data_IF_427039335685
#
_entry.id   IF_427039335685
#
_cell.length_a   1.000
_cell.length_b   1.000
_cell.length_c   1.000
_cell.angle_alpha   90.00
_cell.angle_beta   90.00
_cell.angle_gamma   90.00
#
_symmetry.space_group_name_H-M   'P 1'
#
loop_
_entity.id
_entity.type
_entity.pdbx_description
1 polymer ?
#
# COMPACT_ATOMS: atom_id res chain seq x y z
N UNK A 1 66.77 -86.45 -50.72
CA UNK A 1 67.39 -86.68 -51.86
C UNK A 1 65.87 -86.72 -52.83
N UNK A 2 65.59 -85.47 -53.39
CA UNK A 2 64.15 -85.62 -54.82
C UNK A 2 64.60 -86.38 -55.50
N UNK A 3 63.93 -87.21 -56.29
CA UNK A 3 63.68 -87.61 -57.68
C UNK A 3 62.49 -86.77 -58.23
N UNK A 4 62.12 -86.59 -59.13
CA UNK A 4 60.65 -85.53 -59.38
C UNK A 4 60.19 -86.74 -60.05
N UNK A 5 58.49 -86.62 -59.84
CA UNK A 5 57.55 -87.71 -60.68
C UNK A 5 56.78 -86.86 -61.54
N UNK A 6 57.31 -86.99 -62.78
CA UNK A 6 56.03 -85.58 -63.89
C UNK A 6 54.73 -86.53 -63.70
N UNK A 7 53.74 -85.71 -63.34
CA UNK A 7 52.30 -86.08 -63.64
C UNK A 7 51.82 -85.08 -64.85
N UNK A 8 52.13 -85.34 -66.09
CA UNK A 8 51.22 -84.98 -66.74
C UNK A 8 49.54 -85.51 -66.10
N UNK A 9 49.12 -84.77 -65.43
CA UNK A 9 47.60 -85.10 -65.84
C UNK A 9 47.09 -83.81 -66.76
N UNK A 10 46.88 -83.89 -68.06
CA UNK A 10 46.27 -83.53 -69.12
C UNK A 10 44.90 -82.62 -68.49
N UNK A 11 44.97 -81.56 -67.91
CA UNK A 11 43.75 -80.82 -68.18
C UNK A 11 44.26 -79.61 -69.33
N UNK A 12 43.85 -80.26 -70.41
CA UNK A 12 43.90 -78.99 -71.75
C UNK A 12 42.79 -78.22 -71.39
N UNK A 13 42.82 -76.79 -70.72
CA UNK A 13 42.36 -76.03 -70.81
C UNK A 13 41.82 -75.76 -72.05
N UNK A 14 40.90 -76.05 -72.48
CA UNK A 14 39.96 -75.85 -74.06
C UNK A 14 40.24 -74.55 -74.04
N UNK A 15 41.27 -73.58 -75.06
CA UNK A 15 40.90 -72.37 -74.95
C UNK A 15 39.93 -71.82 -75.56
N UNK A 16 39.44 -71.14 -74.87
CA UNK A 16 38.05 -70.29 -75.34
C UNK A 16 38.48 -70.40 -76.59
N UNK A 17 37.09 -69.81 -77.58
CA UNK A 17 37.44 -69.46 -78.33
C UNK A 17 37.82 -67.88 -78.89
N UNK A 18 39.12 -67.38 -79.96
CA UNK A 18 39.70 -66.25 -79.73
C UNK A 18 38.33 -64.93 -79.27
N UNK A 19 37.19 -65.18 -80.04
CA UNK A 19 35.99 -64.07 -79.92
C UNK A 19 35.97 -63.84 -78.17
N UNK A 20 35.83 -65.05 -77.61
CA UNK A 20 35.70 -64.99 -75.77
C UNK A 20 36.72 -64.60 -74.72
N UNK A 21 37.55 -64.87 -75.96
CA UNK A 21 39.36 -64.55 -74.70
C UNK A 21 39.46 -63.36 -73.89
N UNK A 22 38.65 -62.37 -74.94
CA UNK A 22 38.12 -61.08 -74.89
C UNK A 22 37.18 -60.28 -73.60
N UNK A 23 36.59 -61.65 -73.69
CA UNK A 23 35.08 -61.94 -72.94
C UNK A 23 34.77 -62.13 -71.46
N UNK A 24 36.51 -62.54 -70.95
CA UNK A 24 36.60 -62.93 -69.57
C UNK A 24 36.45 -61.73 -69.17
N UNK A 25 37.39 -60.70 -69.71
CA UNK A 25 37.76 -59.62 -69.17
C UNK A 25 36.87 -58.85 -68.87
N UNK A 26 35.52 -58.57 -69.88
CA UNK A 26 34.20 -57.78 -69.64
C UNK A 26 33.34 -58.76 -68.32
N UNK A 27 33.38 -59.87 -68.38
CA UNK A 27 32.87 -60.35 -67.01
C UNK A 27 33.54 -59.97 -65.96
N UNK A 28 35.03 -60.16 -65.52
CA UNK A 28 35.23 -59.75 -64.55
C UNK A 28 35.26 -58.35 -64.44
N UNK A 29 35.45 -57.46 -65.28
CA UNK A 29 34.49 -55.77 -65.03
C UNK A 29 33.52 -56.27 -64.82
N UNK A 30 32.64 -56.28 -65.79
CA UNK A 30 31.09 -56.38 -64.59
C UNK A 30 30.88 -57.19 -63.14
N UNK A 31 31.91 -58.07 -63.06
CA UNK A 31 31.90 -58.41 -61.38
C UNK A 31 32.44 -57.37 -60.70
N UNK A 32 33.76 -56.52 -60.84
CA UNK A 32 34.52 -55.41 -60.55
C UNK A 32 32.63 -54.08 -60.13
N UNK A 33 32.46 -54.06 -61.39
CA UNK A 33 31.41 -52.86 -60.80
C UNK A 33 30.03 -53.34 -60.15
N UNK A 34 29.90 -54.57 -60.47
CA UNK A 34 28.74 -55.37 -58.83
C UNK A 34 29.61 -54.91 -57.82
N UNK A 35 30.60 -55.56 -57.43
CA UNK A 35 30.84 -55.44 -56.25
C UNK A 35 31.05 -53.91 -55.61
N UNK A 36 31.45 -52.96 -56.57
CA UNK A 36 31.45 -51.53 -56.60
C UNK A 36 29.93 -50.86 -56.12
N UNK A 37 29.13 -51.26 -56.97
CA UNK A 37 27.80 -51.01 -56.23
C UNK A 37 27.07 -51.44 -55.29
N UNK A 38 27.62 -52.76 -54.61
CA UNK A 38 27.73 -53.28 -53.45
C UNK A 38 27.95 -52.29 -52.23
N UNK A 39 29.21 -51.80 -52.68
CA UNK A 39 29.90 -51.44 -51.83
C UNK A 39 29.08 -49.53 -51.81
N UNK A 40 28.75 -49.42 -52.45
CA UNK A 40 27.92 -47.89 -53.00
C UNK A 40 26.30 -48.42 -52.03
N UNK A 41 26.05 -49.08 -51.93
CA UNK A 41 24.68 -49.44 -51.48
C UNK A 41 24.81 -49.68 -50.16
N UNK A 42 25.73 -50.01 -49.55
CA UNK A 42 26.17 -49.95 -47.81
C UNK A 42 26.22 -48.75 -47.42
N UNK A 43 26.78 -47.77 -48.07
CA UNK A 43 27.26 -46.50 -48.05
C UNK A 43 25.83 -45.67 -47.96
N UNK A 44 24.91 -45.87 -48.89
CA UNK A 44 23.93 -44.96 -49.16
C UNK A 44 23.04 -45.94 -47.77
N UNK A 45 22.96 -46.78 -47.56
CA UNK A 45 22.20 -47.82 -46.74
C UNK A 45 22.81 -47.13 -44.97
N UNK A 46 24.13 -47.00 -44.76
CA UNK A 46 24.55 -45.98 -43.33
C UNK A 46 24.05 -44.74 -43.20
N UNK A 47 24.14 -44.43 -44.59
CA UNK A 47 24.04 -42.52 -44.80
C UNK A 47 22.12 -42.22 -44.25
N UNK A 48 21.77 -42.94 -45.06
CA UNK A 48 19.89 -43.14 -44.44
C UNK A 48 20.04 -43.11 -42.81
N UNK A 49 20.67 -44.06 -41.70
CA UNK A 49 20.39 -44.62 -40.99
C UNK A 49 20.36 -43.21 -39.88
N UNK A 50 22.05 -42.81 -40.56
CA UNK A 50 22.51 -41.63 -39.84
C UNK A 50 21.52 -40.14 -40.15
N UNK A 51 21.04 -39.75 -41.23
CA UNK A 51 20.17 -39.12 -41.69
C UNK A 51 19.01 -39.23 -40.76
N UNK A 52 17.98 -40.62 -40.85
CA UNK A 52 16.96 -40.64 -39.38
C UNK A 52 17.40 -40.07 -38.41
N UNK A 53 18.68 -40.54 -37.51
CA UNK A 53 19.11 -40.28 -36.26
C UNK A 53 18.64 -38.91 -35.83
N UNK A 54 19.59 -38.12 -37.23
CA UNK A 54 19.69 -36.73 -36.83
C UNK A 54 18.03 -35.93 -37.12
N UNK A 55 17.32 -36.32 -37.40
CA UNK A 55 16.06 -36.24 -37.65
C UNK A 55 15.37 -36.13 -36.27
N UNK A 56 15.58 -37.12 -35.82
CA UNK A 56 14.59 -37.70 -34.50
C UNK A 56 15.25 -36.48 -33.43
N UNK A 57 16.80 -36.79 -33.44
CA UNK A 57 17.82 -35.39 -32.77
C UNK A 57 17.18 -33.85 -33.02
N UNK A 58 16.48 -33.71 -34.14
CA UNK A 58 16.19 -32.20 -34.18
C UNK A 58 14.87 -32.19 -33.88
N UNK A 59 13.91 -33.00 -34.05
CA UNK A 59 12.33 -33.02 -33.56
C UNK A 59 12.41 -32.90 -32.44
N UNK A 60 13.39 -33.80 -31.20
CA UNK A 60 13.25 -33.63 -29.87
C UNK A 60 13.58 -32.41 -29.28
N UNK A 61 14.70 -31.90 -29.95
CA UNK A 61 15.27 -30.17 -29.58
C UNK A 61 14.30 -29.59 -29.71
N UNK A 62 13.65 -29.61 -31.15
CA UNK A 62 12.34 -28.31 -32.00
C UNK A 62 10.90 -28.57 -30.58
N UNK A 63 10.64 -29.80 -29.72
CA UNK A 63 9.98 -29.79 -29.09
C UNK A 63 10.50 -29.42 -27.19
N UNK A 64 11.63 -29.33 -27.20
CA UNK A 64 12.38 -29.26 -26.00
C UNK A 64 12.02 -27.31 -25.86
N UNK A 65 12.52 -26.99 -26.88
CA UNK A 65 12.52 -25.45 -26.98
C UNK A 65 10.98 -24.84 -27.09
N UNK A 66 10.20 -25.52 -27.89
CA UNK A 66 8.91 -25.12 -27.93
C UNK A 66 8.38 -25.06 -26.38
N UNK A 67 8.43 -26.39 -25.87
CA UNK A 67 8.03 -26.37 -24.32
C UNK A 67 8.92 -25.48 -23.44
N UNK A 68 10.10 -25.11 -23.66
CA UNK A 68 10.49 -24.20 -22.95
C UNK A 68 10.22 -23.17 -23.08
N UNK A 69 9.59 -22.67 -24.15
CA UNK A 69 8.95 -20.83 -24.76
C UNK A 69 7.60 -21.11 -24.00
N UNK A 70 7.03 -22.13 -23.72
CA UNK A 70 5.22 -22.18 -23.25
C UNK A 70 5.58 -22.12 -21.79
N UNK A 71 6.83 -22.39 -21.06
CA UNK A 71 7.53 -22.49 -20.03
C UNK A 71 7.75 -21.54 -19.29
N UNK A 72 8.22 -20.62 -20.01
CA UNK A 72 8.96 -18.85 -19.72
C UNK A 72 7.65 -18.43 -19.65
N UNK A 73 6.74 -18.17 -20.79
CA UNK A 73 5.83 -16.96 -21.22
C UNK A 73 4.94 -17.66 -19.81
N UNK A 74 4.21 -19.00 -19.22
CA UNK A 74 3.50 -18.86 -18.70
C UNK A 74 4.09 -18.21 -16.93
N UNK A 75 5.38 -18.83 -16.94
CA UNK A 75 5.81 -17.86 -15.61
C UNK A 75 5.62 -15.95 -15.61
N UNK A 76 6.26 -15.53 -16.73
CA UNK A 76 5.70 -14.15 -17.08
C UNK A 76 4.82 -13.89 -16.77
N UNK A 77 3.49 -14.52 -17.20
CA UNK A 77 1.74 -14.32 -16.70
C UNK A 77 1.93 -14.15 -15.11
N UNK A 78 2.64 -15.62 -14.59
CA UNK A 78 2.42 -15.52 -13.24
C UNK A 78 3.03 -14.51 -12.23
N UNK A 79 4.37 -13.73 -12.88
CA UNK A 79 4.74 -13.16 -12.45
C UNK A 79 3.89 -11.39 -12.30
N UNK A 80 3.74 -10.97 -13.54
CA UNK A 80 2.58 -10.20 -14.32
C UNK A 80 1.50 -10.09 -13.13
N UNK A 81 0.79 -11.45 -12.64
CA UNK A 81 -0.74 -11.65 -12.09
C UNK A 81 -0.08 -11.20 -10.61
N UNK A 82 0.92 -11.89 -9.84
CA UNK A 82 1.50 -11.93 -8.31
C UNK A 82 1.96 -10.16 -8.68
N UNK A 83 3.12 -9.61 -9.30
CA UNK A 83 2.90 -8.07 -9.12
C UNK A 83 1.64 -7.12 -8.84
N UNK A 84 0.85 -7.30 -9.84
CA UNK A 84 -0.41 -6.77 -9.77
C UNK A 84 -1.10 -6.84 -8.63
N UNK A 85 -1.64 -7.98 -8.11
CA UNK A 85 -1.76 -8.39 -6.80
C UNK A 85 -0.82 -7.88 -5.91
N UNK A 86 0.28 -7.93 -5.73
CA UNK A 86 0.78 -6.77 -5.06
C UNK A 86 1.10 -5.59 -4.52
N UNK A 87 0.80 -4.96 -5.93
CA UNK A 87 0.35 -3.63 -6.22
C UNK A 87 -1.10 -3.32 -5.22
N UNK A 88 -2.10 -4.02 -5.63
CA UNK A 88 -3.25 -3.37 -5.41
C UNK A 88 -3.37 -3.75 -3.69
N UNK A 89 -2.56 -4.52 -3.21
CA UNK A 89 -2.79 -4.79 -2.28
C UNK A 89 -1.73 -3.80 -1.11
N UNK A 90 -0.62 -3.55 -1.37
CA UNK A 90 -0.21 -2.03 -0.92
C UNK A 90 -0.73 -1.06 -0.94
N UNK A 91 -1.48 -0.73 -2.26
CA UNK A 91 -2.56 0.71 -2.35
C UNK A 91 -4.04 0.57 -1.44
N UNK A 92 -4.14 -0.65 -1.18
CA UNK A 92 -4.93 -0.59 -0.23
C UNK A 92 -4.96 -0.59 1.45
N UNK A 93 -3.67 -0.90 1.96
CA UNK A 93 -3.10 -0.75 3.01
C UNK A 93 -2.59 0.40 3.23
N UNK A 94 -2.46 1.49 2.20
CA UNK A 94 -1.67 2.57 2.12
C UNK A 94 -3.00 3.63 2.61
N UNK A 95 -4.10 3.66 2.06
CA UNK A 95 -5.34 3.76 1.82
C UNK A 95 -5.99 3.83 3.04
N UNK A 96 -6.22 3.13 3.73
CA UNK A 96 -6.79 2.29 4.95
C UNK A 96 -5.61 3.14 6.23
N UNK A 97 -4.29 3.22 5.85
CA UNK A 97 -3.74 3.67 7.31
C UNK A 97 -3.47 5.41 6.74
N UNK A 98 -3.95 5.93 5.96
CA UNK A 98 -3.97 7.35 5.69
C UNK A 98 -5.18 7.88 6.47
N UNK A 99 -6.40 6.82 6.44
CA UNK A 99 -8.06 7.09 6.31
C UNK A 99 -7.93 6.98 8.19
N UNK A 100 -7.28 6.13 8.57
CA UNK A 100 -6.72 5.81 10.38
C UNK A 100 -6.64 6.70 10.85
N UNK A 101 -5.19 7.24 10.15
CA UNK A 101 -4.33 8.97 11.05
C UNK A 101 -5.23 9.92 11.05
N UNK A 102 -6.26 10.16 9.58
CA UNK A 102 -7.06 11.34 9.24
C UNK A 102 -7.92 11.38 10.66
N UNK A 103 -8.79 10.22 11.01
CA UNK A 103 -10.10 10.43 11.81
C UNK A 103 -9.76 10.24 13.11
N UNK A 104 -8.06 9.62 13.60
CA UNK A 104 -7.64 10.00 14.57
C UNK A 104 -7.20 11.40 14.92
N UNK A 105 -6.55 12.02 14.09
CA UNK A 105 -5.99 13.55 14.56
C UNK A 105 -7.40 13.78 14.02
N UNK A 106 -8.53 13.99 13.75
CA UNK A 106 -9.57 14.72 13.40
C UNK A 106 -10.66 14.38 15.02
N UNK A 107 -10.04 13.59 15.34
CA UNK A 107 -10.84 13.13 16.92
C UNK A 107 -10.15 13.79 17.79
N UNK A 108 -8.93 13.81 17.80
CA UNK A 108 -8.00 14.62 18.54
C UNK A 108 -8.04 16.04 18.10
N UNK A 109 -8.57 16.83 16.94
CA UNK A 109 -8.67 18.00 17.03
C UNK A 109 -10.01 18.39 17.37
N UNK A 110 -11.14 17.72 17.03
CA UNK A 110 -12.47 18.00 17.98
C UNK A 110 -12.80 18.12 19.11
N UNK A 111 -11.92 16.87 20.38
CA UNK A 111 -11.18 17.32 21.52
C UNK A 111 -10.97 18.16 22.00
N UNK A 112 -10.15 18.60 21.17
CA UNK A 112 -9.44 20.24 21.75
C UNK A 112 -10.14 21.33 21.40
N UNK A 113 -11.00 21.18 20.39
CA UNK A 113 -12.35 22.23 19.96
C UNK A 113 -13.37 22.35 21.29
N UNK A 114 -13.67 21.57 21.60
CA UNK A 114 -14.72 20.99 22.44
C UNK A 114 -14.27 21.77 24.13
N UNK A 115 -12.32 21.30 24.53
CA UNK A 115 -12.20 21.41 25.29
C UNK A 115 -11.64 22.87 26.19
N UNK A 116 -11.23 23.67 24.28
CA UNK A 116 -11.15 24.79 24.23
C UNK A 116 -12.68 25.85 24.49
N UNK A 117 -13.58 25.41 23.56
CA UNK A 117 -14.76 25.98 24.15
C UNK A 117 -15.62 25.91 25.48
N UNK A 118 -15.35 24.82 26.05
CA UNK A 118 -15.75 24.86 27.54
C UNK A 118 -15.07 25.94 28.26
N UNK A 119 -13.34 25.71 27.92
CA UNK A 119 -12.62 26.99 28.88
C UNK A 119 -12.79 28.39 28.39
N UNK A 120 -13.56 28.42 27.95
CA UNK A 120 -14.00 30.16 26.64
C UNK A 120 -15.26 29.99 27.57
N UNK A 121 -16.56 29.16 27.44
CA UNK A 121 -17.29 29.76 28.14
C UNK A 121 -17.32 29.48 30.21
N UNK A 122 -16.82 29.13 30.67
CA UNK A 122 -15.91 28.91 31.71
C UNK A 122 -15.15 30.00 32.40
N UNK A 123 -14.85 30.96 31.50
CA UNK A 123 -13.72 31.84 31.87
C UNK A 123 -14.58 32.79 32.97
N UNK A 124 -14.31 32.52 34.40
CA UNK A 124 -15.07 33.36 35.31
C UNK A 124 -14.09 34.77 35.63
N UNK A 125 -14.58 35.97 35.75
CA UNK A 125 -14.39 37.31 35.47
C UNK A 125 -13.47 37.27 37.04
N UNK A 126 -13.40 36.70 38.01
CA UNK A 126 -13.46 36.40 39.13
C UNK A 126 -11.55 37.23 39.32
N UNK A 127 -10.98 37.36 38.22
CA UNK A 127 -9.67 37.96 38.68
C UNK A 127 -9.20 39.04 37.70
N UNK A 128 -10.52 39.59 37.53
CA UNK A 128 -10.23 41.36 36.85
C UNK A 128 -10.28 42.50 38.60
N UNK A 129 -8.88 42.67 38.39
CA UNK A 129 -8.13 43.80 39.54
C UNK A 129 -8.51 45.12 38.95
N UNK A 130 -9.47 45.63 39.81
CA UNK A 130 -9.54 47.51 39.29
C UNK A 130 -8.74 47.94 40.06
N UNK A 131 -8.96 49.59 40.16
CA UNK A 131 -8.27 50.42 41.27
C UNK A 131 -9.97 50.87 41.60
N UNK A 132 -9.71 50.42 42.95
CA UNK A 132 -11.03 50.90 42.87
C UNK A 132 -11.33 52.63 43.73
N UNK A 133 -12.39 53.41 43.21
CA UNK A 133 -12.13 54.97 42.89
C UNK A 133 -12.57 55.00 44.75
N UNK A 134 -13.04 54.57 45.53
CA UNK A 134 -13.89 54.69 47.19
C UNK A 134 -12.29 54.94 47.66
N UNK A 135 -11.59 53.39 47.44
CA UNK A 135 -11.09 53.27 48.54
C UNK A 135 -8.98 54.04 47.74
N UNK A 136 -8.86 53.80 46.31
CA UNK A 136 -7.85 54.01 45.88
C UNK A 136 -7.11 52.99 45.59
N UNK A 137 -7.13 51.80 46.03
CA UNK A 137 -6.50 50.55 45.94
C UNK A 137 -6.63 49.50 44.87
N UNK A 138 -5.77 48.61 44.46
CA UNK A 138 -6.11 47.57 43.59
C UNK A 138 -7.01 46.83 44.06
N UNK A 139 -8.15 46.49 43.79
CA UNK A 139 -8.68 45.10 44.67
C UNK A 139 -9.28 44.73 43.44
N UNK A 140 -10.12 43.45 43.50
CA UNK A 140 -10.91 42.59 43.25
C UNK A 140 -12.01 43.33 42.59
N UNK A 141 -12.45 43.07 41.17
CA UNK A 141 -13.65 43.82 40.21
C UNK A 141 -14.93 43.62 41.79
N UNK A 142 -15.60 42.40 42.20
CA UNK A 142 -16.43 42.27 42.85
C UNK A 142 -16.44 43.17 44.54
N UNK A 143 -15.06 43.02 44.90
CA UNK A 143 -14.89 44.41 46.46
C UNK A 143 -14.82 45.76 45.75
N UNK A 144 -14.36 45.89 44.19
CA UNK A 144 -14.65 47.43 44.07
C UNK A 144 -16.20 48.03 43.63
N UNK A 145 -17.23 46.73 43.14
CA UNK A 145 -18.05 47.11 42.95
C UNK A 145 -19.02 47.23 44.42
N UNK A 146 -18.62 46.01 45.17
CA UNK A 146 -19.63 46.39 46.34
C UNK A 146 -19.10 47.83 47.28
N UNK A 147 -18.11 48.04 47.37
CA UNK A 147 -17.52 49.03 47.71
C UNK A 147 -17.97 50.77 47.28
N UNK A 148 -17.98 50.64 45.83
CA UNK A 148 -18.79 51.70 44.96
C UNK A 148 -20.38 51.86 45.36
N UNK A 149 -21.23 50.46 45.83
CA UNK A 149 -22.35 50.22 46.14
C UNK A 149 -22.24 51.06 47.83
N UNK A 150 -21.22 50.92 48.82
CA UNK A 150 -21.71 51.34 50.26
C UNK A 150 -21.17 52.37 49.89
N UNK A 151 -20.37 53.18 49.02
CA UNK A 151 -20.40 54.48 48.91
C UNK A 151 -20.98 55.54 48.48
N UNK A 152 -22.50 54.93 47.59
CA UNK A 152 -23.35 55.06 47.18
C UNK A 152 -24.80 55.57 48.19
N UNK A 153 -24.75 54.73 49.48
CA UNK A 153 -25.43 54.18 50.16
C UNK A 153 -25.28 55.11 51.00
N UNK A 154 -25.83 56.66 51.44
CA UNK A 154 -25.66 57.81 52.07
C UNK A 154 -26.07 57.42 53.77
N UNK A 155 -27.21 57.18 54.21
CA UNK A 155 -28.25 57.44 55.24
C UNK A 155 -29.25 56.28 55.18
N UNK A 156 -29.07 55.26 54.95
CA UNK A 156 -29.90 54.00 54.83
C UNK A 156 -30.40 53.86 56.43
N UNK A 157 -31.84 53.52 56.76
CA UNK A 157 -32.00 53.36 57.82
C UNK A 157 -32.00 51.85 57.89
N UNK A 158 -32.01 51.53 59.00
CA UNK A 158 -31.89 50.15 59.68
C UNK A 158 -32.83 50.13 60.24
N UNK A 159 -33.67 48.29 60.03
CA UNK A 159 -34.94 47.83 60.43
C UNK A 159 -35.60 48.64 61.58
N UNK A 160 -34.64 48.15 62.13
CA UNK A 160 -34.88 49.01 64.23
C UNK A 160 -35.13 50.77 64.11
N UNK A 161 -34.40 51.05 63.57
CA UNK A 161 -34.76 52.84 63.23
C UNK A 161 -35.71 53.24 62.68
N UNK A 162 -36.18 52.61 61.56
CA UNK A 162 -37.28 52.31 61.00
C UNK A 162 -38.76 51.93 61.48
N UNK A 163 -38.51 50.76 62.06
CA UNK A 163 -39.51 50.69 63.26
C UNK A 163 -40.26 51.45 64.40
N UNK A 164 -38.87 51.84 64.86
CA UNK A 164 -39.05 53.12 65.87
C UNK A 164 -39.86 54.35 65.57
N UNK A 165 -39.90 54.51 64.30
CA UNK A 165 -40.59 55.68 63.91
C UNK A 165 -42.15 55.48 63.82
N UNK A 166 -42.61 54.51 63.87
CA UNK A 166 -44.25 54.33 64.21
C UNK A 166 -45.02 55.01 62.79
N UNK A 167 -44.70 54.59 61.72
CA UNK A 167 -45.16 55.66 60.88
C UNK A 167 -46.22 54.37 59.86
N UNK A 168 -47.73 55.10 59.93
CA UNK A 168 -48.71 54.35 59.62
C UNK A 168 -48.68 54.62 57.82
N UNK A 169 -49.19 53.17 57.17
CA UNK A 169 -49.12 52.97 56.04
C UNK A 169 -49.04 54.29 55.29
N UNK A 170 -50.46 55.18 55.76
CA UNK A 170 -50.64 56.19 55.30
C UNK A 170 -49.88 57.95 55.10
N UNK A 171 -49.06 57.78 56.69
CA UNK A 171 -47.98 58.75 56.72
C UNK A 171 -46.81 57.82 55.91
N UNK A 172 -46.30 56.89 56.02
CA UNK A 172 -45.16 56.71 55.03
C UNK A 172 -45.28 57.57 53.45
N UNK A 173 -46.50 56.70 52.94
CA UNK A 173 -46.77 57.18 51.14
C UNK A 173 -46.99 58.43 51.37
N UNK A 174 -47.37 59.13 52.34
CA UNK A 174 -47.32 60.77 51.97
C UNK A 174 -45.70 61.32 51.54
N UNK A 175 -44.85 60.51 51.89
CA UNK A 175 -43.40 61.04 51.69
C UNK A 175 -43.01 60.75 49.89
N UNK A 176 -43.94 59.95 49.30
CA UNK A 176 -43.76 59.89 48.17
C UNK A 176 -42.35 59.06 47.57
N UNK A 177 -41.66 58.79 48.68
CA UNK A 177 -39.80 58.10 48.32
C UNK A 177 -40.41 57.36 47.06
N UNK A 178 -39.04 57.10 46.17
CA UNK A 178 -38.62 55.24 45.52
C UNK A 178 -38.07 54.37 46.63
N UNK A 179 -38.43 53.45 45.79
CA UNK A 179 -37.37 52.06 46.51
C UNK A 179 -35.97 52.56 46.80
N UNK A 180 -35.82 53.57 45.61
CA UNK A 180 -34.37 54.07 45.47
C UNK A 180 -33.86 54.62 46.88
N UNK A 181 -34.42 56.10 46.68
CA UNK A 181 -34.38 56.48 48.05
C UNK A 181 -34.44 56.29 49.27
N UNK A 182 -35.58 55.13 49.27
CA UNK A 182 -35.85 54.30 50.78
C UNK A 182 -33.90 53.84 50.79
N UNK A 183 -33.68 52.56 50.29
CA UNK A 183 -31.97 51.88 50.14
C UNK A 183 -31.63 52.96 50.69
N UNK A 184 -31.30 53.87 49.95
CA UNK A 184 -29.78 54.81 49.83
C UNK A 184 -30.14 56.05 51.17
N UNK A 185 -31.37 56.35 51.26
CA UNK A 185 -30.67 57.81 51.95
C UNK A 185 -32.11 57.51 52.86
N UNK A 186 -32.94 56.57 53.15
CA UNK A 186 -34.26 56.26 54.02
C UNK A 186 -34.18 57.24 55.14
N UNK A 187 -32.92 57.41 56.00
CA UNK A 187 -32.74 58.12 57.42
C UNK A 187 -32.91 59.33 57.28
N UNK A 188 -32.21 59.91 56.42
CA UNK A 188 -32.56 61.64 55.82
C UNK A 188 -33.65 62.03 55.61
N UNK A 189 -34.64 61.37 54.77
CA UNK A 189 -35.95 61.30 54.18
C UNK A 189 -37.07 61.69 55.44
N UNK A 190 -36.73 60.02 56.14
CA UNK A 190 -38.39 59.74 57.07
C UNK A 190 -37.72 59.98 58.40
N UNK A 191 -36.71 60.51 58.93
CA UNK A 191 -36.63 61.30 60.46
C UNK A 191 -36.47 62.80 60.30
#
# INVERSE_FOLDING_TARGET
MIKPININNNYVYNSIPLAFDESLSYLEELSAILKKLNEVIEQVNYNTEFIEKYEDQYDEIKRLVEELIISINTRFEEIEAELEQKFADLTARVLTLIDNNYNILKAYIDDKYEELNYKIDHISIDNIILRDPTTGLFSNIQIVVNNLFNALVVDAITASEFDALELTATNFDAYQITAYEFDTQAKTILV
#
